data_IF_465495007285
#
_entry.id   IF_465495007285
#
_cell.length_a   1.000
_cell.length_b   1.000
_cell.length_c   1.000
_cell.angle_alpha   90.00
_cell.angle_beta   90.00
_cell.angle_gamma   90.00
#
_symmetry.space_group_name_H-M   'P 1'
#
loop_
_entity.id
_entity.type
_entity.pdbx_description
1 polymer ?
#
# COMPACT_ATOMS: atom_id res chain seq x y z
N UNK A 1 -37.70 38.85 -36.91
CA UNK A 1 -37.90 39.92 -36.37
C UNK A 1 -36.98 39.54 -34.79
N UNK A 2 -36.13 40.38 -34.40
CA UNK A 2 -35.90 41.58 -34.09
C UNK A 2 -35.99 41.93 -32.80
N UNK A 3 -35.68 42.05 -30.98
CA UNK A 3 -34.44 42.93 -31.53
C UNK A 3 -33.89 42.77 -30.48
N UNK A 4 -32.37 42.50 -30.05
CA UNK A 4 -31.50 44.02 -29.20
C UNK A 4 -32.29 43.83 -27.94
N UNK A 5 -31.06 44.52 -26.90
CA UNK A 5 -29.65 44.85 -26.91
C UNK A 5 -28.84 44.71 -25.76
N UNK A 6 -28.02 44.56 -25.71
CA UNK A 6 -26.49 44.60 -24.51
C UNK A 6 -26.41 46.10 -24.19
N UNK A 7 -25.71 46.91 -23.55
CA UNK A 7 -24.24 46.55 -23.03
C UNK A 7 -24.05 47.10 -21.42
N UNK A 8 -22.60 46.81 -21.28
CA UNK A 8 -22.46 47.43 -19.81
C UNK A 8 -22.70 47.14 -18.87
N UNK A 9 -22.09 47.53 -17.37
CA UNK A 9 -20.26 47.98 -16.93
C UNK A 9 -20.14 47.37 -15.64
N UNK A 10 -19.07 47.05 -14.98
CA UNK A 10 -17.68 47.72 -15.58
C UNK A 10 -17.10 46.67 -14.38
N UNK A 11 -15.33 46.54 -14.95
CA UNK A 11 -14.65 45.52 -14.13
C UNK A 11 -13.82 45.81 -13.02
N UNK A 12 -13.66 45.07 -11.93
CA UNK A 12 -12.52 45.30 -10.91
C UNK A 12 -11.64 45.19 -10.66
N UNK A 13 -10.69 46.62 -11.05
CA UNK A 13 -9.41 46.29 -10.84
C UNK A 13 -8.48 46.55 -9.53
N UNK A 14 -7.32 45.56 -9.57
CA UNK A 14 -6.56 44.97 -8.44
C UNK A 14 -5.50 44.68 -8.58
N UNK A 15 -4.60 45.65 -9.70
CA UNK A 15 -3.04 45.20 -9.66
C UNK A 15 -2.42 45.38 -8.53
N UNK A 16 -1.80 44.61 -7.68
CA UNK A 16 -0.65 45.57 -6.75
C UNK A 16 0.62 44.49 -7.04
N UNK A 17 1.57 45.25 -7.22
CA UNK A 17 3.03 45.00 -7.89
C UNK A 17 4.00 45.93 -7.07
N UNK A 18 5.33 45.37 -6.54
CA UNK A 18 6.65 46.01 -6.49
C UNK A 18 7.01 46.46 -4.49
N UNK A 19 8.36 45.59 -4.53
CA UNK A 19 8.96 44.65 -5.40
C UNK A 19 10.03 44.22 -4.48
N UNK A 20 10.88 43.18 -5.37
CA UNK A 20 12.08 42.78 -5.07
C UNK A 20 13.13 43.20 -3.83
N UNK A 21 13.61 42.52 -3.11
CA UNK A 21 14.95 42.28 -2.15
C UNK A 21 15.70 41.57 -2.26
N UNK A 22 17.12 41.20 -3.01
CA UNK A 22 17.77 40.18 -3.04
C UNK A 22 18.82 39.76 -1.58
N UNK A 23 18.83 38.74 -1.49
CA UNK A 23 20.08 38.02 -0.87
C UNK A 23 21.32 39.06 -0.47
N UNK A 24 21.91 38.90 0.88
CA UNK A 24 23.56 38.40 0.79
C UNK A 24 24.11 37.82 1.64
N UNK A 25 24.60 36.47 1.05
CA UNK A 25 25.41 35.25 2.32
C UNK A 25 26.64 36.26 2.44
N UNK A 26 27.33 36.00 4.03
CA UNK A 26 28.31 36.17 4.03
C UNK A 26 29.50 34.95 4.97
N UNK A 27 30.23 34.07 4.31
CA UNK A 27 30.67 33.50 5.04
C UNK A 27 31.76 34.15 5.85
N UNK A 28 32.23 33.90 7.24
CA UNK A 28 33.68 33.46 7.79
C UNK A 28 33.76 32.48 8.29
N UNK A 29 34.89 32.18 8.34
CA UNK A 29 35.57 30.40 8.67
C UNK A 29 36.05 30.61 10.21
N UNK A 30 36.05 29.19 10.63
CA UNK A 30 37.47 28.86 11.64
C UNK A 30 37.63 27.63 11.32
N UNK A 31 38.65 26.73 11.23
CA UNK A 31 39.45 25.62 11.32
C UNK A 31 39.35 25.15 12.55
N UNK A 32 39.48 23.94 13.03
CA UNK A 32 40.56 23.19 13.41
C UNK A 32 40.45 21.91 13.16
N UNK A 33 41.66 21.10 12.39
CA UNK A 33 43.20 20.34 12.31
C UNK A 33 42.87 18.72 12.57
N UNK A 34 43.35 18.57 11.52
CA UNK A 34 43.50 16.87 11.03
C UNK A 34 44.77 16.40 11.78
N UNK A 35 45.07 15.17 12.56
CA UNK A 35 46.38 14.66 13.10
C UNK A 35 46.14 13.41 12.14
N UNK A 36 47.34 13.36 11.43
CA UNK A 36 47.87 12.32 11.01
C UNK A 36 49.32 11.45 11.63
N UNK A 37 49.56 10.22 10.97
CA UNK A 37 50.66 9.65 11.64
C UNK A 37 50.59 8.57 13.26
N UNK A 38 50.97 7.13 13.16
CA UNK A 38 51.74 6.57 12.74
C UNK A 38 51.38 5.52 11.42
N UNK A 39 52.90 5.42 11.17
CA UNK A 39 53.16 4.04 10.04
C UNK A 39 54.00 3.78 10.28
N UNK A 40 53.81 1.26 10.12
CA UNK A 40 54.67 1.01 10.01
C UNK A 40 55.81 0.57 11.47
N UNK A 41 56.52 -1.02 11.42
CA UNK A 41 56.38 -1.94 10.11
C UNK A 41 56.05 -3.20 11.18
N UNK A 42 56.04 -4.64 9.94
CA UNK A 42 55.56 -5.95 10.64
C UNK A 42 56.49 -6.62 11.09
N UNK A 43 55.87 -7.69 12.18
CA UNK A 43 56.64 -8.88 12.46
C UNK A 43 56.01 -9.77 12.32
N UNK A 44 56.84 -10.75 11.68
CA UNK A 44 55.98 -12.14 11.63
C UNK A 44 55.24 -13.21 12.89
N UNK A 45 54.44 -13.35 13.04
CA UNK A 45 53.93 -14.89 13.78
C UNK A 45 53.18 -15.80 12.91
N UNK A 46 53.81 -16.76 12.97
CA UNK A 46 53.50 -17.74 12.11
C UNK A 46 52.61 -18.96 13.67
N UNK A 47 51.01 -18.83 13.07
CA UNK A 47 50.10 -19.71 14.39
C UNK A 47 49.03 -19.87 13.87
N UNK A 48 48.95 -21.39 13.54
CA UNK A 48 47.79 -22.18 13.13
C UNK A 48 46.22 -21.57 13.24
N UNK A 49 46.08 -22.18 11.64
CA UNK A 49 44.94 -21.54 10.87
C UNK A 49 43.92 -22.19 11.71
N UNK A 50 42.64 -21.79 12.26
CA UNK A 50 41.69 -22.15 12.17
C UNK A 50 40.50 -21.76 12.33
N UNK A 51 39.75 -21.16 11.37
CA UNK A 51 38.87 -20.61 10.42
C UNK A 51 37.06 -20.76 11.57
N UNK A 52 37.47 -20.77 12.51
CA UNK A 52 36.24 -20.33 13.47
C UNK A 52 35.13 -20.15 12.59
N UNK A 53 33.79 -21.14 12.39
CA UNK A 53 32.88 -20.68 11.10
C UNK A 53 32.15 -19.36 11.81
N UNK A 54 31.89 -18.69 10.64
CA UNK A 54 31.15 -17.00 10.31
C UNK A 54 30.00 -18.14 10.60
N UNK A 55 29.27 -16.99 12.40
CA UNK A 55 27.93 -17.83 12.97
C UNK A 55 26.81 -16.97 11.93
N UNK A 56 26.83 -17.36 11.10
CA UNK A 56 25.44 -16.58 10.41
C UNK A 56 24.25 -16.19 11.29
N UNK A 57 23.84 -15.01 11.90
CA UNK A 57 23.59 -14.25 12.59
C UNK A 57 22.54 -14.12 11.94
N UNK A 58 21.25 -15.01 11.48
CA UNK A 58 20.13 -14.76 11.12
C UNK A 58 19.17 -14.19 12.49
N UNK A 59 19.31 -13.06 12.28
CA UNK A 59 18.10 -12.21 13.08
C UNK A 59 16.97 -12.67 12.51
N UNK A 60 16.34 -13.33 13.34
CA UNK A 60 14.68 -13.52 12.85
C UNK A 60 14.32 -12.15 14.41
N UNK A 61 13.79 -11.31 13.24
CA UNK A 61 13.52 -9.99 13.65
C UNK A 61 11.32 -10.48 13.52
N UNK A 62 11.46 -11.00 15.04
CA UNK A 62 9.84 -11.24 14.96
C UNK A 62 9.04 -9.94 14.22
N UNK A 63 8.65 -9.74 13.19
CA UNK A 63 7.87 -8.48 12.87
C UNK A 63 6.47 -8.63 13.36
N UNK A 64 6.50 -8.13 14.79
CA UNK A 64 5.40 -8.09 15.16
C UNK A 64 4.29 -7.14 14.48
N UNK A 65 3.76 -8.09 13.31
CA UNK A 65 3.12 -7.19 12.29
C UNK A 65 1.32 -7.44 12.69
N UNK A 66 1.18 -5.60 12.67
CA UNK A 66 -0.05 -5.38 12.96
C UNK A 66 -1.18 -5.14 12.25
N UNK A 67 -2.08 -6.60 11.48
CA UNK A 67 -3.07 -6.61 11.51
C UNK A 67 -4.49 -5.93 12.04
N UNK A 68 -4.39 -4.62 11.10
CA UNK A 68 -5.88 -4.34 11.77
C UNK A 68 -6.91 -4.20 10.69
N UNK A 69 -8.08 -4.43 11.23
CA UNK A 69 -9.66 -4.74 10.61
C UNK A 69 -10.61 -3.71 10.40
N UNK A 70 -10.75 -3.49 9.58
CA UNK A 70 -12.40 -2.39 9.70
C UNK A 70 -13.19 -2.90 8.89
N UNK A 71 -14.86 -2.78 9.48
CA UNK A 71 -15.53 -3.60 9.04
C UNK A 71 -16.34 -2.35 8.21
N UNK A 72 -16.36 -2.92 7.06
CA UNK A 72 -17.42 -1.55 6.52
C UNK A 72 -19.01 -2.28 6.01
N UNK A 73 -19.93 -1.57 6.39
CA UNK A 73 -21.36 -2.46 6.20
C UNK A 73 -21.69 -2.10 4.55
N UNK A 74 -22.15 -2.76 3.86
CA UNK A 74 -22.86 -2.40 2.51
C UNK A 74 -23.77 -3.29 2.22
N UNK A 75 -24.80 -2.67 1.40
CA UNK A 75 -25.86 -3.36 0.66
C UNK A 75 -27.51 -3.00 1.79
N UNK A 76 -27.33 -4.36 2.25
CA UNK A 76 -28.37 -4.19 3.44
C UNK A 76 -27.92 -4.32 4.68
N UNK A 77 -27.43 -6.12 4.98
CA UNK A 77 -26.96 -6.87 5.70
C UNK A 77 -25.26 -7.35 5.47
N UNK A 78 -24.84 -6.74 4.05
CA UNK A 78 -23.29 -7.38 4.28
C UNK A 78 -22.39 -6.71 4.68
N UNK A 79 -20.98 -7.72 5.03
CA UNK A 79 -20.16 -6.84 5.49
C UNK A 79 -18.59 -6.78 4.65
N UNK A 80 -18.56 -5.81 4.23
CA UNK A 80 -16.85 -6.42 3.27
C UNK A 80 -15.61 -5.93 4.74
N UNK A 81 -14.43 -6.64 4.79
CA UNK A 81 -13.58 -6.52 5.51
C UNK A 81 -12.37 -6.13 5.05
N UNK A 82 -12.10 -4.43 5.20
CA UNK A 82 -10.82 -4.10 4.85
C UNK A 82 -9.70 -4.28 5.86
N UNK A 83 -8.61 -5.12 5.70
CA UNK A 83 -7.10 -5.81 6.16
C UNK A 83 -6.54 -4.88 5.63
N UNK A 84 -5.71 -3.93 7.15
CA UNK A 84 -4.45 -2.94 7.25
C UNK A 84 -3.50 -3.19 7.71
N UNK A 85 -2.50 -3.67 6.80
CA UNK A 85 -1.21 -4.00 7.63
C UNK A 85 -0.40 -2.67 7.93
N UNK A 86 0.02 -2.51 8.92
CA UNK A 86 0.36 -1.08 9.79
C UNK A 86 1.93 -1.24 9.19
N UNK A 87 2.61 -2.22 9.03
CA UNK A 87 4.16 -2.36 8.95
C UNK A 87 4.09 -1.82 7.46
N UNK A 88 3.47 -2.20 6.82
CA UNK A 88 3.92 -2.20 4.96
C UNK A 88 2.78 -1.28 4.47
N UNK A 89 1.53 -0.93 5.20
CA UNK A 89 0.98 0.18 4.30
C UNK A 89 0.36 -0.86 3.17
N UNK A 90 0.16 -2.03 3.33
CA UNK A 90 -0.78 -2.78 2.24
C UNK A 90 -2.19 -2.91 2.91
N UNK A 91 -3.15 -2.90 1.85
CA UNK A 91 -4.64 -2.81 2.35
C UNK A 91 -4.80 -4.02 1.27
N UNK A 92 -5.92 -4.82 1.76
CA UNK A 92 -6.80 -6.26 1.27
C UNK A 92 -8.23 -5.73 1.28
N UNK A 93 -9.22 -6.31 0.68
CA UNK A 93 -10.65 -6.07 1.36
C UNK A 93 -11.00 -7.44 0.85
N UNK A 94 -11.92 -7.91 2.04
CA UNK A 94 -12.46 -9.31 1.64
C UNK A 94 -14.03 -9.00 1.30
N UNK A 95 -14.72 -9.73 0.20
CA UNK A 95 -16.22 -9.59 -0.24
C UNK A 95 -16.61 -8.16 -0.76
N UNK A 96 -16.24 -7.59 -1.07
CA UNK A 96 -16.64 -5.65 -1.63
C UNK A 96 -17.93 -6.02 -2.26
N UNK A 97 -18.97 -6.14 -1.82
CA UNK A 97 -20.28 -6.30 -2.39
C UNK A 97 -20.47 -5.06 -3.32
N UNK A 98 -20.15 -3.84 -2.89
CA UNK A 98 -19.79 -2.90 -3.90
C UNK A 98 -19.19 -1.73 -3.63
N UNK A 99 -18.52 -0.82 -4.92
CA UNK A 99 -17.03 -0.34 -4.72
C UNK A 99 -17.69 0.76 -3.59
N UNK A 100 -18.31 1.74 -3.60
CA UNK A 100 -18.32 3.37 -3.32
C UNK A 100 -18.05 2.88 -1.53
N UNK A 101 -18.94 2.25 -0.55
CA UNK A 101 -18.27 2.07 0.35
C UNK A 101 -17.01 1.94 0.78
N UNK A 102 -15.85 1.29 0.29
CA UNK A 102 -15.10 0.73 0.37
C UNK A 102 -13.98 2.20 -0.34
N UNK A 103 -14.59 2.79 -1.37
CA UNK A 103 -13.32 3.62 -2.04
C UNK A 103 -13.40 4.87 -1.38
N UNK A 104 -15.00 5.41 -0.41
CA UNK A 104 -15.13 5.83 1.36
C UNK A 104 -14.10 5.83 2.09
N UNK A 105 -14.23 4.74 2.41
CA UNK A 105 -13.17 4.24 3.84
C UNK A 105 -11.64 4.53 3.45
N UNK A 106 -11.70 3.98 2.20
CA UNK A 106 -9.70 4.03 1.91
C UNK A 106 -9.77 5.81 1.69
N UNK A 107 -11.12 6.51 1.55
CA UNK A 107 -10.13 7.99 1.05
C UNK A 107 -10.70 8.79 2.40
N UNK A 108 -11.01 8.25 3.43
CA UNK A 108 -10.98 8.48 4.64
C UNK A 108 -9.33 8.40 5.13
N UNK A 109 -8.92 7.22 4.96
CA UNK A 109 -7.52 6.50 5.74
C UNK A 109 -6.42 7.53 4.44
N UNK A 110 -6.77 8.19 3.75
CA UNK A 110 -5.74 8.05 2.05
C UNK A 110 -4.95 7.41 2.59
N UNK A 111 -5.68 5.60 1.95
CA UNK A 111 -5.08 4.11 1.24
C UNK A 111 -5.74 4.13 0.01
N UNK A 112 -4.31 3.22 -0.58
CA UNK A 112 -4.69 2.80 -1.82
C UNK A 112 -5.17 1.29 -2.03
N UNK A 113 -5.72 0.86 -2.68
CA UNK A 113 -6.22 -0.89 -2.48
C UNK A 113 -5.33 -1.43 -3.30
N UNK A 114 -4.31 -2.82 -2.54
CA UNK A 114 -3.49 -3.87 -3.35
C UNK A 114 -4.07 -5.12 -3.40
N UNK A 115 -5.37 -5.72 -2.70
CA UNK A 115 -5.55 -6.59 -2.39
C UNK A 115 -7.47 -6.97 -2.80
N UNK A 116 -8.03 -7.78 -3.28
CA UNK A 116 -9.18 -8.06 -3.31
C UNK A 116 -8.97 -9.50 -2.98
N UNK A 117 -10.28 -10.02 -1.71
CA UNK A 117 -10.42 -11.40 -1.63
C UNK A 117 -11.81 -12.05 -1.58
N UNK A 118 -12.00 -12.78 -2.68
CA UNK A 118 -13.48 -12.93 -2.81
C UNK A 118 -13.33 -14.31 -2.06
N UNK A 119 -14.58 -14.70 -1.12
CA UNK A 119 -15.06 -16.07 -0.53
C UNK A 119 -15.29 -16.95 -1.31
N UNK A 120 -16.71 -16.62 -2.55
CA UNK A 120 -17.54 -17.18 -3.03
C UNK A 120 -17.82 -15.87 -4.37
N UNK A 121 -18.69 -16.31 -5.15
CA UNK A 121 -18.88 -15.72 -6.79
C UNK A 121 -19.84 -14.80 -6.60
N UNK A 122 -21.02 -14.96 -5.42
CA UNK A 122 -22.15 -14.38 -5.29
C UNK A 122 -22.11 -12.69 -5.32
N UNK A 123 -23.02 -12.29 -6.07
CA UNK A 123 -22.74 -11.01 -6.44
C UNK A 123 -22.54 -9.79 -5.44
N UNK A 124 -23.43 -9.96 -4.26
CA UNK A 124 -23.39 -9.42 -3.09
C UNK A 124 -21.93 -9.54 -2.25
N UNK A 125 -20.77 -10.77 -3.03
CA UNK A 125 -19.56 -10.76 -2.71
C UNK A 125 -18.49 -10.41 -3.36
N UNK A 126 -18.93 -9.98 -4.58
CA UNK A 126 -18.17 -9.32 -5.93
C UNK A 126 -18.43 -8.47 -6.73
N UNK A 127 -19.65 -7.65 -6.40
CA UNK A 127 -20.04 -6.49 -7.56
C UNK A 127 -18.82 -5.24 -7.39
N UNK A 128 -18.40 -5.29 -6.50
CA UNK A 128 -17.25 -4.08 -6.69
C UNK A 128 -15.88 -4.77 -7.11
N UNK A 129 -16.04 -5.35 -7.57
CA UNK A 129 -14.39 -6.20 -7.88
C UNK A 129 -14.17 -5.60 -8.96
N UNK A 130 -14.74 -5.21 -10.40
CA UNK A 130 -14.35 -4.73 -11.29
C UNK A 130 -13.93 -3.16 -11.14
N UNK A 131 -14.67 -2.48 -10.85
CA UNK A 131 -14.51 -1.01 -10.18
C UNK A 131 -13.35 -0.91 -9.79
N UNK A 132 -12.74 -1.57 -8.23
CA UNK A 132 -12.16 -1.08 -7.15
C UNK A 132 -10.98 -2.12 -8.26
N UNK A 133 -10.79 -2.99 -8.99
CA UNK A 133 -9.60 -3.63 -9.84
C UNK A 133 -9.01 -1.80 -10.36
N UNK A 134 -10.16 -1.87 -11.20
CA UNK A 134 -9.81 -0.34 -12.50
C UNK A 134 -8.96 0.53 -11.67
N UNK A 135 -9.98 1.47 -10.63
CA UNK A 135 -9.50 2.14 -9.84
C UNK A 135 -7.79 2.72 -8.88
N UNK A 136 -7.93 0.81 -8.45
CA UNK A 136 -6.55 1.07 -7.71
C UNK A 136 -5.81 0.04 -8.04
N UNK A 137 -5.49 -0.23 -9.79
CA UNK A 137 -4.90 -1.43 -10.31
C UNK A 137 -4.84 -3.08 -8.97
N UNK A 138 -5.69 -3.17 -8.09
CA UNK A 138 -5.44 -4.07 -7.08
C UNK A 138 -6.00 -5.08 -7.93
N UNK A 139 -4.94 -6.18 -6.74
CA UNK A 139 -5.05 -7.69 -7.42
C UNK A 139 -6.13 -8.77 -6.47
N UNK A 140 -7.05 -9.34 -7.65
CA UNK A 140 -8.72 -9.96 -6.91
C UNK A 140 -7.77 -11.46 -7.05
N UNK A 141 -8.34 -12.09 -5.76
CA UNK A 141 -8.02 -13.35 -5.10
C UNK A 141 -9.33 -14.17 -4.83
N UNK A 142 -9.30 -15.54 -5.30
CA UNK A 142 -10.60 -16.10 -4.82
C UNK A 142 -10.01 -17.78 -5.03
N UNK A 143 -11.03 -18.51 -5.09
CA UNK A 143 -11.17 -20.07 -5.57
C UNK A 143 -10.76 -20.21 -6.97
N UNK A 144 -10.15 -20.95 -7.31
CA UNK A 144 -9.31 -21.80 -8.23
C UNK A 144 -10.44 -22.46 -9.24
N UNK A 145 -11.68 -23.31 -8.78
CA UNK A 145 -12.63 -23.76 -8.73
C UNK A 145 -13.70 -22.90 -8.91
N UNK A 146 -13.38 -21.53 -9.13
CA UNK A 146 -14.39 -20.27 -8.90
C UNK A 146 -14.07 -19.50 -9.78
N UNK A 147 -12.58 -19.54 -10.46
CA UNK A 147 -11.78 -18.59 -11.49
C UNK A 147 -12.69 -17.97 -12.53
N UNK A 148 -13.77 -18.85 -13.15
CA UNK A 148 -14.81 -18.28 -14.30
C UNK A 148 -15.81 -17.20 -13.66
N UNK A 149 -16.03 -17.46 -12.40
CA UNK A 149 -17.45 -16.85 -11.61
C UNK A 149 -17.13 -15.58 -11.22
N UNK A 150 -15.73 -15.65 -10.64
CA UNK A 150 -15.37 -14.40 -9.73
C UNK A 150 -14.94 -13.00 -10.88
N UNK A 151 -15.43 -12.10 -10.78
CA UNK A 151 -15.06 -11.33 -11.58
C UNK A 151 -13.64 -10.38 -11.50
N UNK A 152 -12.79 -10.67 -13.07
CA UNK A 152 -11.66 -10.05 -12.67
C UNK A 152 -10.45 -10.53 -11.99
N UNK A 153 -10.68 -12.35 -11.75
CA UNK A 153 -9.61 -12.95 -10.79
C UNK A 153 -8.13 -12.87 -11.40
N UNK A 154 -7.00 -12.29 -10.82
CA UNK A 154 -5.52 -12.49 -10.99
C UNK A 154 -5.00 -14.02 -10.26
N UNK A 155 -5.12 -14.21 -9.14
CA UNK A 155 -4.70 -15.36 -8.53
C UNK A 155 -5.78 -15.86 -7.91
N UNK A 156 -5.40 -17.40 -8.20
CA UNK A 156 -6.71 -18.09 -8.11
C UNK A 156 -5.84 -19.48 -7.52
N UNK A 157 -6.50 -19.71 -6.13
CA UNK A 157 -5.68 -20.21 -4.86
C UNK A 157 -6.78 -21.78 -4.50
N UNK A 158 -6.53 -22.79 -4.28
CA UNK A 158 -7.01 -23.68 -4.10
C UNK A 158 -7.22 -24.14 -2.11
N UNK A 159 -7.74 -25.72 -1.96
CA UNK A 159 -7.55 -25.71 -0.89
C UNK A 159 -6.21 -26.22 -0.31
N UNK A 160 -5.79 -26.19 0.79
CA UNK A 160 -4.67 -25.99 1.60
C UNK A 160 -3.44 -25.12 1.06
N UNK A 161 -3.69 -24.12 -0.16
CA UNK A 161 -2.87 -23.12 -0.34
C UNK A 161 -2.65 -22.41 0.45
N UNK A 162 -1.33 -21.52 0.72
CA UNK A 162 -0.60 -20.43 1.57
C UNK A 162 -0.72 -19.35 0.87
N UNK A 163 -0.93 -17.95 1.20
CA UNK A 163 -0.86 -17.26 0.42
C UNK A 163 -0.11 -16.06 1.75
N UNK A 164 0.77 -15.19 0.95
CA UNK A 164 0.80 -14.05 2.04
C UNK A 164 0.31 -12.48 1.58
N UNK A 165 -0.55 -12.28 2.18
CA UNK A 165 -0.65 -10.94 2.85
C UNK A 165 0.27 -9.93 3.67
N UNK A 166 1.44 -8.78 3.07
CA UNK A 166 2.03 -8.28 3.92
C UNK A 166 2.55 -8.92 4.58
N UNK A 167 3.31 -10.69 4.16
CA UNK A 167 4.17 -11.17 5.17
C UNK A 167 3.46 -11.97 6.51
N UNK A 168 2.44 -11.82 5.99
CA UNK A 168 1.22 -13.08 7.10
C UNK A 168 0.83 -13.97 6.37
N UNK A 169 0.81 -14.94 6.79
CA UNK A 169 0.55 -16.29 6.09
C UNK A 169 -0.91 -16.14 6.13
N UNK A 170 -2.08 -16.51 5.08
CA UNK A 170 -3.21 -16.41 4.82
C UNK A 170 -3.76 -18.35 4.24
N UNK A 171 -3.82 -19.18 4.95
CA UNK A 171 -4.45 -20.56 4.83
C UNK A 171 -6.03 -20.57 3.74
N UNK A 172 -5.49 -21.40 3.02
CA UNK A 172 -7.12 -21.15 2.01
C UNK A 172 -7.47 -22.53 2.65
N UNK A 173 -8.76 -22.36 2.78
CA UNK A 173 -9.59 -23.82 2.96
C UNK A 173 -10.80 -23.91 1.90
N UNK A 174 -11.16 -24.87 1.27
CA UNK A 174 -12.46 -25.16 0.77
C UNK A 174 -13.61 -25.50 1.52
N UNK A 175 -14.88 -24.76 1.66
CA UNK A 175 -15.61 -24.60 2.49
C UNK A 175 -16.55 -24.85 1.71
N UNK A 176 -17.03 -26.11 0.88
CA UNK A 176 -18.43 -26.18 0.04
C UNK A 176 -19.56 -26.91 0.51
N UNK A 177 -20.74 -25.62 0.67
CA UNK A 177 -21.82 -26.13 0.72
C UNK A 177 -22.68 -24.82 0.41
N UNK A 178 -22.78 -23.72 0.39
CA UNK A 178 -23.43 -22.83 -0.03
C UNK A 178 -23.33 -22.33 -1.08
N UNK A 179 -22.01 -22.51 -1.33
CA UNK A 179 -21.74 -22.68 -2.97
C UNK A 179 -20.44 -24.09 -3.44
N UNK A 180 -20.71 -24.06 -4.51
CA UNK A 180 -19.16 -25.14 -5.23
C UNK A 180 -18.75 -24.35 -5.73
#
# INVERSE_FOLDING_TARGET
MASLSLPCSRPGTGIGVWPDMRQLSVRKNLLYVFMRLFSMPFKTIRGAGRTLKVSHFCSITSVSSTLQIELVPCLKDNYAYLLHDVDTGTVGVVDPSEAVPIIDALSRSNRNLTYILNTHHHYDHTGGNMELKARYGAKVIGSRTDKERIPGIDIALRDGDKWMFAGHEVLVFETPGHTQ
#
